data_IF_768397402421
#
_entry.id   IF_768397402421
#
_cell.length_a   1.000
_cell.length_b   1.000
_cell.length_c   1.000
_cell.angle_alpha   90.00
_cell.angle_beta   90.00
_cell.angle_gamma   90.00
#
_symmetry.space_group_name_H-M   'P 1'
#
loop_
_entity.id
_entity.type
_entity.pdbx_description
1 polymer ?
#
# COMPACT_ATOMS: atom_id res chain seq x y z
N UNK A 1 20.99 -2.37 22.03
CA UNK A 1 20.92 -1.83 20.37
C UNK A 1 20.46 -1.52 19.26
N UNK A 2 20.91 -0.71 18.63
CA UNK A 2 20.11 -0.43 17.55
C UNK A 2 20.58 -1.35 16.36
N UNK A 3 19.51 -1.79 16.03
CA UNK A 3 19.02 -3.11 15.32
C UNK A 3 18.56 -1.84 14.28
N UNK A 4 20.29 -1.83 13.30
CA UNK A 4 19.95 -1.60 11.77
C UNK A 4 18.91 -2.34 11.02
N UNK A 5 17.62 -2.41 10.79
CA UNK A 5 17.40 -2.83 9.73
C UNK A 5 17.57 -2.29 8.71
N UNK A 6 18.93 -3.00 8.06
CA UNK A 6 19.36 -3.26 7.03
C UNK A 6 18.69 -2.74 5.81
N UNK A 7 18.41 -1.22 5.51
CA UNK A 7 17.49 -1.16 3.56
C UNK A 7 17.51 -2.10 2.80
N UNK A 8 16.45 -2.93 2.99
CA UNK A 8 16.93 -3.70 1.78
C UNK A 8 17.19 -3.59 0.30
N UNK A 9 18.53 -4.40 0.37
CA UNK A 9 18.86 -4.12 -1.12
C UNK A 9 18.27 -4.19 -2.40
N UNK A 10 18.28 -3.24 -3.78
CA UNK A 10 17.50 -3.80 -4.43
C UNK A 10 17.79 -5.20 -5.10
N UNK A 11 19.28 -6.33 -5.15
CA UNK A 11 19.04 -7.29 -5.08
C UNK A 11 18.16 -8.29 -4.70
N UNK A 12 17.55 -7.44 -3.23
CA UNK A 12 16.51 -8.40 -2.44
C UNK A 12 15.43 -8.63 -3.09
N UNK A 13 14.60 -7.26 -4.40
CA UNK A 13 13.59 -7.67 -4.88
C UNK A 13 13.55 -8.27 -6.37
N UNK A 14 12.87 -8.86 -6.35
CA UNK A 14 12.25 -9.38 -7.98
C UNK A 14 11.56 -8.23 -8.55
N UNK A 15 12.40 -8.07 -9.79
CA UNK A 15 11.64 -7.02 -10.74
C UNK A 15 9.88 -7.60 -11.41
N UNK A 16 9.23 -6.44 -11.63
CA UNK A 16 8.01 -6.99 -12.25
C UNK A 16 8.08 -7.15 -13.23
N UNK A 17 7.62 -7.92 -14.19
CA UNK A 17 8.26 -8.59 -15.23
C UNK A 17 7.13 -8.71 -16.38
N UNK A 18 6.31 -7.93 -16.62
CA UNK A 18 4.85 -7.59 -17.15
C UNK A 18 4.72 -6.11 -17.57
N UNK A 19 4.31 -5.92 -18.91
CA UNK A 19 3.75 -4.67 -19.44
C UNK A 19 2.49 -4.02 -18.09
N UNK A 20 3.17 -2.59 -18.24
CA UNK A 20 1.93 -1.74 -17.27
C UNK A 20 0.42 -1.37 -18.20
N UNK A 21 -0.33 -1.62 -17.42
CA UNK A 21 -1.48 -1.64 -17.67
C UNK A 21 -2.07 -0.65 -17.92
N UNK A 22 -3.03 0.29 -18.57
CA UNK A 22 -3.48 1.20 -18.76
C UNK A 22 -5.30 1.28 -18.39
N UNK A 23 -5.60 0.34 -17.60
CA UNK A 23 -7.13 0.06 -17.16
C UNK A 23 -6.97 1.47 -16.18
N UNK A 24 -8.07 1.48 -15.62
CA UNK A 24 -8.67 2.07 -14.33
C UNK A 24 -8.42 2.34 -13.31
N UNK A 25 -7.96 1.14 -13.09
CA UNK A 25 -7.42 0.65 -11.49
C UNK A 25 -6.10 1.31 -11.72
N UNK A 26 -5.19 0.73 -12.86
CA UNK A 26 -3.26 0.97 -13.28
C UNK A 26 -3.76 2.32 -12.75
N UNK A 27 -4.24 3.32 -13.55
CA UNK A 27 -4.20 4.76 -13.67
C UNK A 27 -4.22 5.43 -12.39
N UNK A 28 -5.89 4.69 -11.59
CA UNK A 28 -6.12 5.17 -10.24
C UNK A 28 -4.74 5.12 -9.42
N UNK A 29 -4.51 3.92 -9.08
CA UNK A 29 -3.14 3.35 -8.25
C UNK A 29 -1.74 4.12 -8.64
N UNK A 30 -1.34 4.36 -9.81
CA UNK A 30 -0.30 5.20 -10.39
C UNK A 30 -0.57 6.78 -9.74
N UNK A 31 -1.75 7.37 -9.70
CA UNK A 31 -2.04 8.73 -9.60
C UNK A 31 -1.92 8.94 -8.33
N UNK A 32 -2.33 7.84 -7.61
CA UNK A 32 -1.81 8.07 -5.74
C UNK A 32 -0.16 7.63 -5.44
N UNK A 33 0.22 6.93 -6.05
CA UNK A 33 1.56 6.33 -6.02
C UNK A 33 2.50 7.69 -6.62
N UNK A 34 2.09 8.14 -7.19
CA UNK A 34 2.71 9.61 -7.81
C UNK A 34 2.69 10.89 -7.06
N UNK A 35 1.09 10.98 -6.31
CA UNK A 35 1.08 11.99 -5.25
C UNK A 35 1.85 11.79 -4.12
N UNK A 36 2.25 10.88 -3.87
CA UNK A 36 3.63 10.63 -2.41
C UNK A 36 4.31 11.47 -2.06
N UNK A 37 4.81 12.17 -3.15
CA UNK A 37 5.81 13.52 -3.15
C UNK A 37 5.21 14.67 -2.10
N UNK A 38 3.74 14.76 -1.89
CA UNK A 38 2.84 16.12 -1.09
C UNK A 38 2.15 15.62 0.13
N UNK A 39 2.48 14.20 0.52
CA UNK A 39 1.97 13.28 1.44
C UNK A 39 0.25 13.46 1.58
N UNK A 40 -0.23 13.25 0.09
CA UNK A 40 -1.74 13.12 -0.45
C UNK A 40 -2.14 14.37 -0.50
N UNK A 41 -1.74 15.37 0.22
CA UNK A 41 -2.69 16.85 0.53
C UNK A 41 -3.78 17.12 -0.57
N UNK A 42 -3.21 17.01 -1.66
CA UNK A 42 -4.79 17.12 -2.70
C UNK A 42 -5.97 15.68 -2.27
N UNK A 43 -5.63 15.07 -1.70
CA UNK A 43 -6.35 14.19 -1.78
C UNK A 43 -7.20 14.16 -0.41
N UNK A 44 -6.65 14.57 0.75
CA UNK A 44 -7.37 14.85 2.01
C UNK A 44 -8.98 15.47 1.68
N UNK A 45 -9.55 14.19 2.67
CA UNK A 45 -10.92 15.41 3.15
C UNK A 45 -11.18 15.28 4.34
N UNK A 46 -12.00 15.53 5.23
CA UNK A 46 -12.71 15.71 6.38
C UNK A 46 -11.96 14.86 6.77
N UNK A 47 -11.27 15.52 8.27
CA UNK A 47 -10.92 14.53 9.38
C UNK A 47 -11.88 13.29 9.79
N UNK A 48 -11.21 12.16 10.50
CA UNK A 48 -11.95 10.82 10.67
C UNK A 48 -11.76 10.60 12.22
N UNK A 49 -12.64 11.00 13.17
CA UNK A 49 -11.97 10.82 14.35
C UNK A 49 -11.47 9.32 14.80
N UNK A 50 -10.53 8.80 15.54
CA UNK A 50 -9.10 7.83 15.77
C UNK A 50 -9.57 7.89 16.80
N UNK A 51 -9.20 6.65 17.25
CA UNK A 51 -9.38 6.24 18.66
C UNK A 51 -7.60 6.26 19.00
N UNK A 52 -6.74 6.73 18.13
CA UNK A 52 -5.39 6.89 18.98
C UNK A 52 -5.11 7.96 18.59
N UNK A 53 -4.33 8.84 19.48
CA UNK A 53 -3.84 10.02 19.48
C UNK A 53 -3.18 10.59 18.53
N UNK A 54 -2.18 9.19 18.43
CA UNK A 54 -0.94 9.40 17.66
C UNK A 54 -1.28 9.66 15.77
N UNK A 55 -2.04 9.12 15.43
CA UNK A 55 -2.64 9.17 14.50
C UNK A 55 -3.94 10.16 14.15
N UNK A 56 -3.93 10.53 13.05
CA UNK A 56 -4.95 11.98 12.57
C UNK A 56 -4.98 10.97 11.46
N UNK A 57 -6.74 10.84 11.08
CA UNK A 57 -7.32 10.17 9.95
C UNK A 57 -8.16 10.82 9.02
N UNK A 58 -7.99 11.20 7.53
CA UNK A 58 -8.74 11.66 6.45
C UNK A 58 -9.11 11.11 5.63
N UNK A 59 -10.62 11.39 5.32
CA UNK A 59 -11.68 10.45 4.46
C UNK A 59 -10.67 11.11 3.24
N UNK A 60 -10.35 10.04 2.57
CA UNK A 60 -10.10 10.65 0.94
C UNK A 60 -11.07 10.84 -0.29
N UNK A 61 -10.60 11.88 -0.48
CA UNK A 61 -11.83 12.68 -1.54
C UNK A 61 -11.33 12.04 -2.82
N UNK A 62 -10.32 10.80 -2.98
CA UNK A 62 -10.21 10.03 -4.28
C UNK A 62 -10.39 8.34 -3.87
N UNK A 63 -10.71 7.96 -4.72
CA UNK A 63 -10.85 6.18 -3.83
C UNK A 63 -10.35 5.83 -5.62
N UNK A 64 -9.48 4.66 -5.45
CA UNK A 64 -9.09 3.63 -6.15
C UNK A 64 -10.31 2.63 -7.12
N UNK A 65 -10.59 2.88 -8.40
CA UNK A 65 -11.17 2.49 -9.05
C UNK A 65 -11.42 0.77 -8.45
N UNK A 66 -12.98 0.49 -7.80
CA UNK A 66 -13.12 -0.84 -7.47
C UNK A 66 -13.19 -1.08 -5.93
N UNK A 67 -12.70 -0.24 -5.47
CA UNK A 67 -12.08 -0.12 -3.70
C UNK A 67 -12.87 1.53 -3.05
N UNK A 68 -13.63 0.93 -2.21
CA UNK A 68 -13.95 2.50 -0.89
C UNK A 68 -13.34 2.29 0.08
N UNK A 69 -13.99 3.37 1.26
CA UNK A 69 -13.24 3.97 2.34
C UNK A 69 -11.90 3.90 2.08
N UNK A 70 -11.30 3.92 0.98
CA UNK A 70 -9.64 4.57 1.32
C UNK A 70 -10.01 6.06 2.12
N UNK A 71 -8.49 6.28 2.65
CA UNK A 71 -8.38 7.38 4.21
C UNK A 71 -6.74 7.54 3.86
N UNK A 72 -6.34 8.66 4.58
CA UNK A 72 -4.94 9.13 4.47
C UNK A 72 -4.67 9.11 6.45
N UNK A 73 -3.91 8.35 6.83
CA UNK A 73 -3.46 7.73 8.08
C UNK A 73 -2.00 8.72 7.94
N UNK A 74 -2.22 9.77 8.95
CA UNK A 74 -1.15 10.84 9.29
C UNK A 74 -0.73 10.62 10.55
N UNK A 75 0.56 10.38 10.90
CA UNK A 75 0.87 10.14 12.25
C UNK A 75 2.10 10.76 12.62
N UNK A 76 2.27 11.38 13.72
CA UNK A 76 3.17 12.09 14.52
C UNK A 76 4.51 12.35 13.87
N UNK A 77 4.92 10.85 13.14
CA UNK A 77 6.58 11.16 12.64
C UNK A 77 6.75 11.06 11.80
N UNK A 78 6.17 11.71 11.06
CA UNK A 78 6.49 12.42 9.18
C UNK A 78 6.22 10.62 8.93
N UNK A 79 5.18 10.07 9.17
CA UNK A 79 4.83 9.04 8.54
C UNK A 79 3.15 9.44 7.95
N UNK A 80 3.10 9.20 6.68
CA UNK A 80 1.81 9.67 5.71
C UNK A 80 1.66 8.27 5.33
N UNK A 81 0.80 7.76 5.28
CA UNK A 81 0.27 6.65 3.62
C UNK A 81 -1.53 6.82 3.68
N UNK A 82 -1.50 6.74 2.30
CA UNK A 82 -3.06 6.27 1.73
C UNK A 82 -3.16 5.09 2.10
N UNK A 83 -4.47 4.85 2.59
CA UNK A 83 -4.62 3.36 2.85
C UNK A 83 -5.77 2.93 1.79
N UNK A 84 -5.77 1.86 1.27
CA UNK A 84 -6.48 0.90 0.57
C UNK A 84 -7.17 -0.02 1.91
N UNK A 85 -8.76 -0.39 2.21
CA UNK A 85 -8.97 -1.02 2.30
C UNK A 85 -9.60 -2.37 1.08
N UNK A 86 -8.64 -3.81 1.21
CA UNK A 86 -8.09 -4.46 -0.63
C UNK A 86 -9.53 -5.33 0.21
N UNK A 87 -9.31 -5.69 1.04
CA UNK A 87 -10.61 -7.10 1.62
C UNK A 87 -10.66 -6.54 2.78
N UNK A 88 -11.88 -6.97 3.79
CA UNK A 88 -12.41 -6.74 4.79
C UNK A 88 -13.04 -8.08 5.29
N UNK A 89 -12.55 -8.31 6.74
CA UNK A 89 -13.60 -9.58 7.48
C UNK A 89 -13.75 -10.49 6.71
N UNK A 90 -12.66 -11.22 6.30
CA UNK A 90 -13.36 -12.31 4.99
C UNK A 90 -12.42 -13.90 5.51
N UNK A 91 -12.96 -14.96 4.95
CA UNK A 91 -12.12 -16.07 5.71
C UNK A 91 -11.58 -16.47 5.06
N UNK A 92 -10.88 -17.49 5.14
CA UNK A 92 -9.66 -18.15 4.76
C UNK A 92 -9.36 -18.51 3.65
N UNK A 93 -10.35 -19.05 3.12
CA UNK A 93 -10.50 -19.75 1.47
C UNK A 93 -10.87 -18.19 0.45
N UNK A 94 -11.68 -17.04 1.07
CA UNK A 94 -11.53 -15.98 0.34
C UNK A 94 -10.65 -15.46 0.64
N UNK A 95 -10.18 -15.03 1.64
CA UNK A 95 -8.25 -14.41 1.45
C UNK A 95 -7.25 -15.18 0.17
N UNK A 96 -7.10 -16.00 0.50
CA UNK A 96 -6.52 -17.02 -0.30
C UNK A 96 -6.65 -17.32 -1.92
N UNK A 97 -8.04 -17.36 -2.22
CA UNK A 97 -8.17 -17.06 -3.51
C UNK A 97 -8.08 -15.48 -4.13
N UNK A 98 -8.94 -14.97 -3.66
CA UNK A 98 -8.70 -13.07 -4.55
C UNK A 98 -7.46 -12.17 -3.65
N UNK A 99 -6.65 -13.05 -2.64
CA UNK A 99 -5.49 -12.40 -2.18
C UNK A 99 -4.43 -12.07 -3.47
N UNK A 100 -4.49 -13.37 -4.09
CA UNK A 100 -3.60 -13.95 -5.40
C UNK A 100 -3.88 -12.54 -6.60
N UNK A 101 -5.56 -12.62 -7.04
CA UNK A 101 -5.80 -11.90 -8.02
C UNK A 101 -5.62 -10.49 -7.53
N UNK A 102 -5.89 -10.36 -6.50
CA UNK A 102 -5.65 -8.28 -6.29
C UNK A 102 -4.01 -8.25 -6.40
N UNK A 103 -3.18 -9.28 -5.73
CA UNK A 103 -1.48 -8.88 -6.02
C UNK A 103 -1.19 -8.78 -7.49
N UNK A 104 -1.80 -9.91 -8.00
CA UNK A 104 -1.14 -9.48 -9.96
C UNK A 104 -1.80 -8.75 -10.36
N UNK A 105 -3.13 -7.57 -10.13
CA UNK A 105 -3.65 -6.70 -10.47
C UNK A 105 -3.04 -5.39 -10.23
N UNK A 106 -2.03 -5.58 -9.13
CA UNK A 106 -1.37 -4.34 -8.58
C UNK A 106 -0.19 -4.32 -9.68
N UNK A 107 0.48 -5.19 -9.35
CA UNK A 107 1.48 -5.92 -10.58
C UNK A 107 1.54 -5.20 -11.67
N UNK A 108 0.56 -5.95 -12.07
CA UNK A 108 -0.29 -4.90 -13.97
C UNK A 108 -0.26 -3.81 -14.05
N UNK A 109 -0.89 -3.18 -12.84
CA UNK A 109 -0.82 -1.38 -12.48
C UNK A 109 0.55 -1.07 -12.25
N UNK A 110 1.48 -1.18 -12.12
CA UNK A 110 2.92 -0.88 -11.67
C UNK A 110 4.02 -1.18 -12.44
N UNK A 111 4.10 -2.26 -13.55
CA UNK A 111 4.94 -2.78 -14.64
C UNK A 111 6.27 -2.81 -13.77
N UNK A 112 7.06 -2.50 -15.22
CA UNK A 112 8.67 -2.56 -14.55
C UNK A 112 8.93 -1.91 -14.37
N UNK A 113 8.93 -0.75 -13.62
CA UNK A 113 9.29 0.70 -12.83
C UNK A 113 9.33 0.00 -11.59
N UNK A 114 8.85 -1.14 -11.28
CA UNK A 114 8.82 -1.52 -9.98
C UNK A 114 8.78 -2.95 -9.82
N UNK A 115 9.37 -3.28 -8.67
CA UNK A 115 9.84 -4.23 -7.48
C UNK A 115 9.35 -4.74 -6.54
N UNK A 116 9.24 -5.83 -6.29
CA UNK A 116 8.84 -6.15 -5.22
C UNK A 116 9.37 -7.60 -4.26
N UNK A 117 8.90 -7.42 -2.55
CA UNK A 117 9.60 -8.64 -2.04
C UNK A 117 8.48 -8.54 -1.27
N UNK A 118 8.27 -10.64 -1.15
CA UNK A 118 7.66 -11.45 -0.01
C UNK A 118 7.97 -11.45 0.95
N UNK A 119 7.29 -11.03 2.37
CA UNK A 119 7.89 -11.38 3.91
C UNK A 119 6.55 -12.06 4.37
N UNK A 120 6.77 -13.05 5.70
CA UNK A 120 5.80 -13.74 6.62
C UNK A 120 5.18 -14.83 5.76
N UNK A 121 5.71 -15.57 5.05
CA UNK A 121 4.72 -16.62 4.31
C UNK A 121 3.89 -16.21 2.95
N UNK A 122 4.15 -14.71 2.58
CA UNK A 122 3.32 -13.72 1.70
C UNK A 122 2.52 -13.21 2.47
N UNK A 123 1.98 -12.93 3.99
CA UNK A 123 1.35 -12.34 4.10
C UNK A 123 1.70 -10.82 4.47
N UNK A 124 2.69 -9.97 4.14
CA UNK A 124 3.23 -8.92 3.44
C UNK A 124 4.29 -8.86 1.98
N UNK A 125 3.77 -7.79 1.39
CA UNK A 125 4.44 -7.78 0.04
C UNK A 125 4.59 -6.18 -0.31
N UNK A 126 6.44 -5.94 -0.08
CA UNK A 126 6.44 -4.70 -0.19
C UNK A 126 7.18 -4.40 -1.75
N UNK A 127 6.88 -3.27 -2.38
CA UNK A 127 7.03 -2.80 -3.58
C UNK A 127 8.02 -1.82 -3.42
N UNK A 128 8.75 -1.81 -4.41
CA UNK A 128 9.90 0.09 -4.46
C UNK A 128 9.74 0.46 -5.74
N UNK A 129 10.57 1.54 -6.06
CA UNK A 129 10.56 2.03 -7.23
C UNK A 129 11.99 1.30 -7.59
N UNK A 130 12.18 1.67 -8.78
CA UNK A 130 13.41 0.47 -9.38
C UNK A 130 14.42 1.73 -9.02
N UNK A 131 13.97 3.16 -9.59
CA UNK A 131 14.91 4.37 -9.57
C UNK A 131 15.16 4.95 -8.07
N UNK A 132 14.30 4.17 -7.29
CA UNK A 132 14.91 4.89 -5.50
C UNK A 132 14.72 3.58 -4.94
N UNK A 133 15.44 2.98 -5.29
CA UNK A 133 15.15 1.17 -4.13
C UNK A 133 15.40 1.30 -2.63
N UNK A 134 15.91 2.32 -1.95
CA UNK A 134 15.74 2.95 -0.43
C UNK A 134 14.69 3.19 -0.08
N UNK A 135 13.81 3.00 -0.81
CA UNK A 135 12.15 3.91 0.00
C UNK A 135 11.00 2.63 -0.90
N UNK A 136 10.35 2.29 -0.10
CA UNK A 136 9.12 1.73 0.17
C UNK A 136 8.07 2.52 -0.48
N UNK A 137 7.52 2.20 -1.76
CA UNK A 137 6.27 2.61 -2.45
C UNK A 137 4.85 2.61 -2.04
N UNK A 138 4.90 1.19 -1.19
CA UNK A 138 3.43 0.61 -1.47
C UNK A 138 3.93 -1.21 -0.70
N UNK A 139 2.91 -0.98 0.14
CA UNK A 139 3.32 -2.34 0.76
C UNK A 139 1.33 -3.06 0.98
N UNK A 140 1.40 -4.41 0.66
CA UNK A 140 0.62 -4.81 1.01
C UNK A 140 0.44 -5.71 2.54
N UNK A 141 -0.21 -5.60 2.88
CA UNK A 141 -0.88 -6.74 4.52
C UNK A 141 -1.86 -7.82 4.59
N UNK A 142 -2.05 -8.84 4.83
CA UNK A 142 -2.72 -9.72 5.31
C UNK A 142 -2.62 -9.89 6.80
N UNK A 143 -3.64 -9.24 7.62
CA UNK A 143 -3.88 -9.46 8.93
C UNK A 143 -4.95 -10.61 9.13
N UNK A 144 -4.92 -11.29 9.94
CA UNK A 144 -5.87 -11.99 11.11
C UNK A 144 -6.25 -10.93 12.06
N UNK A 145 -8.31 -11.09 12.21
CA UNK A 145 -8.91 -10.47 13.13
C UNK A 145 -8.81 -11.41 14.53
N UNK A 146 -9.69 -10.67 15.24
CA UNK A 146 -10.29 -11.30 16.65
C UNK A 146 -11.36 -12.82 16.26
N UNK A 147 -12.41 -12.72 14.64
CA UNK A 147 -12.47 -13.77 14.71
C UNK A 147 -12.59 -14.37 13.70
N UNK A 148 -11.51 -14.51 13.57
CA UNK A 148 -11.03 -15.77 12.54
C UNK A 148 -10.97 -15.13 11.16
N UNK A 149 -11.04 -14.42 11.05
CA UNK A 149 -11.25 -13.58 9.99
C UNK A 149 -10.15 -13.01 9.63
N UNK A 150 -9.72 -12.59 8.00
CA UNK A 150 -8.64 -11.79 7.79
C UNK A 150 -8.77 -10.56 7.15
N UNK A 151 -8.19 -9.66 7.32
CA UNK A 151 -8.19 -8.23 6.52
C UNK A 151 -6.97 -7.97 5.35
N UNK A 152 -7.30 -7.62 4.39
CA UNK A 152 -5.97 -7.04 3.39
C UNK A 152 -6.01 -5.56 2.96
N UNK A 153 -5.02 -5.27 3.18
CA UNK A 153 -4.86 -3.80 3.38
C UNK A 153 -3.54 -3.39 2.41
N UNK A 154 -3.85 -2.36 1.56
CA UNK A 154 -2.69 -1.78 0.99
C UNK A 154 -2.42 -0.13 1.90
N UNK A 155 -0.90 -0.13 1.66
CA UNK A 155 -0.23 1.08 2.33
C UNK A 155 0.45 1.88 1.23
N UNK A 156 -0.04 2.49 0.69
CA UNK A 156 1.00 3.58 -0.30
C UNK A 156 2.00 4.57 0.62
N UNK A 157 2.89 4.54 0.36
CA UNK A 157 3.69 5.44 1.73
C UNK A 157 3.95 6.99 0.73
N UNK A 158 3.85 7.99 1.50
CA UNK A 158 4.68 9.54 1.44
C UNK A 158 5.87 9.26 1.13
N UNK A 159 6.36 10.23 -0.06
CA UNK A 159 7.47 10.11 -0.17
C UNK A 159 7.81 11.70 -0.14
N UNK A 160 7.82 11.97 1.38
CA UNK A 160 8.25 13.64 2.04
C UNK A 160 9.55 12.94 2.07
N UNK A 161 10.38 13.71 1.19
CA UNK A 161 11.84 14.44 1.59
C UNK A 161 11.84 15.50 2.57
N UNK A 162 12.02 15.37 3.85
CA UNK A 162 12.89 16.48 4.60
C UNK A 162 13.83 16.99 4.03
#
# INVERSE_FOLDING_TARGET
MNGNKSVPTYTDYTLIDKPQLSDQFSKDLLKVVYSAWNGFENMKGSKIESSFYLFTNYASTFNITGYSGCYIEDRTMSIINFVVPLLKEVDMETMKTQSQSILSKVMDALGPNFAYAAAGNGMSVTFIKKNSPERTALTINIESTKNNKYNMTMYIDADITK
#
